data_IF_475926967856
#
_entry.id   IF_475926967856
#
_cell.length_a   1.000
_cell.length_b   1.000
_cell.length_c   1.000
_cell.angle_alpha   90.00
_cell.angle_beta   90.00
_cell.angle_gamma   90.00
#
_symmetry.space_group_name_H-M   'P 1'
#
loop_
_entity.id
_entity.type
_entity.pdbx_description
1 polymer ?
#
# COMPACT_ATOMS: atom_id res chain seq x y z
N UNK A 1 23.65 43.47 -17.61
CA UNK A 1 22.63 42.55 -18.51
C UNK A 1 22.23 41.27 -18.05
N UNK A 2 21.22 41.41 -17.12
CA UNK A 2 20.74 39.73 -16.27
C UNK A 2 20.24 38.76 -17.34
N UNK A 3 20.66 37.72 -17.91
CA UNK A 3 20.09 37.20 -18.36
C UNK A 3 18.78 36.54 -17.82
N UNK A 4 17.48 36.30 -18.13
CA UNK A 4 16.37 36.05 -17.37
C UNK A 4 16.47 34.00 -18.32
N UNK A 5 16.54 33.27 -16.99
CA UNK A 5 16.38 32.08 -17.39
C UNK A 5 15.36 31.53 -16.84
N UNK A 6 14.42 31.90 -17.08
CA UNK A 6 13.05 30.89 -17.17
C UNK A 6 13.09 29.43 -17.40
N UNK A 7 13.15 29.05 -16.07
CA UNK A 7 13.26 27.46 -16.37
C UNK A 7 11.00 27.09 -15.77
N UNK A 8 11.00 26.74 -17.22
CA UNK A 8 9.26 26.14 -17.02
C UNK A 8 9.67 24.88 -16.50
N UNK A 9 8.39 25.33 -15.33
CA UNK A 9 8.62 23.56 -14.49
C UNK A 9 7.84 22.98 -15.13
N UNK A 10 8.32 21.89 -16.31
CA UNK A 10 8.14 21.05 -16.68
C UNK A 10 6.94 20.24 -15.47
N UNK A 11 4.98 20.39 -15.61
CA UNK A 11 4.55 19.25 -14.99
C UNK A 11 4.66 18.27 -15.85
N UNK A 12 5.35 17.12 -14.65
CA UNK A 12 5.23 15.89 -15.46
C UNK A 12 3.87 15.49 -15.08
N UNK A 13 2.80 15.50 -15.84
CA UNK A 13 1.90 15.39 -16.23
C UNK A 13 1.85 13.31 -16.18
N UNK A 14 1.91 12.64 -15.35
CA UNK A 14 1.60 10.96 -15.57
C UNK A 14 0.65 10.23 -16.20
N UNK A 15 1.05 10.09 -17.62
CA UNK A 15 -0.43 9.72 -18.13
C UNK A 15 -1.40 8.83 -17.36
N UNK A 16 -2.54 9.66 -17.19
CA UNK A 16 -3.39 8.46 -17.09
C UNK A 16 -4.02 7.54 -17.85
N UNK A 17 -3.53 6.52 -17.50
CA UNK A 17 -4.11 5.18 -18.03
C UNK A 17 -5.23 5.21 -18.19
N UNK A 18 -6.02 5.07 -19.09
CA UNK A 18 -7.13 5.09 -19.29
C UNK A 18 -8.14 3.97 -18.41
N UNK A 19 -8.80 4.23 -17.33
CA UNK A 19 -9.24 3.65 -15.95
C UNK A 19 -9.85 2.13 -16.52
N UNK A 20 -10.65 2.24 -17.70
CA UNK A 20 -11.19 1.26 -18.17
C UNK A 20 -10.67 0.25 -18.43
N UNK A 21 -9.40 0.48 -19.40
CA UNK A 21 -8.70 -0.78 -19.75
C UNK A 21 -7.67 -1.15 -18.71
N UNK A 22 -7.31 -0.33 -17.45
CA UNK A 22 -6.70 -0.68 -16.23
C UNK A 22 -7.28 -1.46 -15.14
N UNK A 23 -8.46 -1.61 -15.24
CA UNK A 23 -9.55 -2.32 -14.25
C UNK A 23 -9.55 -4.13 -13.72
N UNK A 24 -9.54 -4.25 -15.14
CA UNK A 24 -9.37 -6.07 -15.21
C UNK A 24 -7.88 -6.43 -14.28
N UNK A 25 -7.11 -5.68 -14.87
CA UNK A 25 -5.13 -5.73 -14.67
C UNK A 25 -5.12 -5.60 -13.58
N UNK A 26 -5.74 -4.53 -12.71
CA UNK A 26 -5.50 -4.70 -11.31
C UNK A 26 -5.94 -5.77 -10.11
N UNK A 27 -6.99 -6.61 -10.34
CA UNK A 27 -7.20 -8.06 -9.97
C UNK A 27 -6.33 -8.75 -10.13
N UNK A 28 -5.51 -8.93 -11.44
CA UNK A 28 -4.62 -9.65 -11.89
C UNK A 28 -3.22 -9.55 -10.45
N UNK A 29 -3.12 -7.97 -10.29
CA UNK A 29 -1.91 -7.51 -9.73
C UNK A 29 -2.46 -7.91 -7.95
N UNK A 30 -3.70 -8.14 -7.46
CA UNK A 30 -3.79 -8.41 -6.61
C UNK A 30 -3.54 -10.23 -6.49
N UNK A 31 -3.51 -10.67 -7.37
CA UNK A 31 -3.73 -12.41 -7.57
C UNK A 31 -2.02 -12.40 -7.28
N UNK A 32 -1.27 -11.40 -8.12
CA UNK A 32 0.31 -11.51 -8.10
C UNK A 32 0.92 -11.76 -6.70
N UNK A 33 0.19 -10.64 -6.49
CA UNK A 33 0.39 -10.09 -4.69
C UNK A 33 0.10 -11.39 -3.81
N UNK A 34 -1.07 -11.91 -3.78
CA UNK A 34 -1.16 -13.34 -2.92
C UNK A 34 0.02 -14.69 -3.07
N UNK A 35 -0.32 -14.80 -4.66
CA UNK A 35 0.80 -15.95 -4.95
C UNK A 35 2.18 -15.46 -4.80
N UNK A 36 2.42 -14.61 -4.70
CA UNK A 36 4.30 -14.43 -4.38
C UNK A 36 4.17 -14.37 -2.65
N UNK A 37 3.41 -13.51 -1.81
CA UNK A 37 3.47 -13.59 -0.31
C UNK A 37 3.52 -14.96 -0.46
N UNK A 38 2.18 -15.96 -0.55
CA UNK A 38 2.40 -17.31 -0.54
C UNK A 38 3.36 -17.98 -0.34
N UNK A 39 4.05 -17.87 -1.79
CA UNK A 39 5.28 -18.31 -1.89
C UNK A 39 6.32 -18.44 -1.11
N UNK A 40 6.86 -16.45 -0.74
CA UNK A 40 7.58 -16.32 0.06
C UNK A 40 7.76 -17.26 1.91
N UNK A 41 6.28 -17.46 2.02
CA UNK A 41 6.02 -17.91 3.19
C UNK A 41 6.44 -18.82 3.64
N UNK A 42 6.31 -19.86 2.28
CA UNK A 42 6.45 -21.55 2.01
C UNK A 42 7.94 -21.54 2.17
N UNK A 43 8.84 -20.74 1.41
CA UNK A 43 10.26 -20.73 1.09
C UNK A 43 10.82 -20.72 2.90
N UNK A 44 10.29 -19.45 3.24
CA UNK A 44 11.26 -19.58 4.43
C UNK A 44 11.02 -20.60 5.40
N UNK A 45 9.18 -20.87 5.04
CA UNK A 45 9.35 -22.37 6.23
C UNK A 45 10.24 -22.92 6.15
N UNK A 46 10.47 -23.83 4.73
CA UNK A 46 11.45 -24.57 4.26
C UNK A 46 13.00 -24.17 4.27
N UNK A 47 13.23 -23.35 4.74
CA UNK A 47 14.92 -22.43 4.67
C UNK A 47 15.29 -21.87 3.81
N UNK A 48 14.96 -21.76 2.38
CA UNK A 48 15.26 -21.42 1.53
C UNK A 48 15.19 -19.96 1.37
N UNK A 49 15.77 -19.11 2.46
CA UNK A 49 15.98 -17.63 2.30
C UNK A 49 16.09 -17.07 1.07
N UNK A 50 17.59 -17.37 0.43
CA UNK A 50 17.79 -16.56 -0.69
C UNK A 50 17.04 -16.25 -1.81
N UNK A 51 16.30 -17.63 -1.86
CA UNK A 51 14.90 -17.70 -3.00
C UNK A 51 14.09 -16.89 -2.58
N UNK A 52 13.49 -16.46 -1.46
CA UNK A 52 12.28 -15.74 -0.53
C UNK A 52 12.91 -14.06 -0.53
N UNK A 53 13.87 -14.02 -0.83
CA UNK A 53 14.30 -12.44 -0.48
C UNK A 53 14.19 -11.89 -2.40
N UNK A 54 14.79 -12.69 -3.50
CA UNK A 54 14.25 -12.62 -4.57
C UNK A 54 12.68 -12.37 -4.82
N UNK A 55 11.66 -13.09 -4.26
CA UNK A 55 10.64 -12.97 -4.48
C UNK A 55 10.58 -12.04 -3.69
N UNK A 56 10.86 -11.64 -2.42
CA UNK A 56 10.22 -9.87 -2.05
C UNK A 56 10.59 -8.86 -3.05
N UNK A 57 11.88 -8.69 -3.73
CA UNK A 57 11.75 -7.72 -4.54
C UNK A 57 10.65 -7.73 -5.41
N UNK A 58 10.35 -8.79 -6.17
CA UNK A 58 8.68 -9.31 -6.99
C UNK A 58 7.70 -8.35 -6.01
N UNK A 59 7.64 -9.11 -4.91
CA UNK A 59 6.42 -8.25 -4.78
C UNK A 59 6.23 -7.13 -4.25
N UNK A 60 7.61 -6.60 -3.80
CA UNK A 60 7.86 -4.79 -3.47
C UNK A 60 6.62 -4.20 -4.87
N UNK A 61 7.32 -4.78 -5.86
CA UNK A 61 7.01 -3.99 -7.18
C UNK A 61 5.49 -4.38 -7.37
N UNK A 62 4.67 -5.12 -7.49
CA UNK A 62 3.41 -5.55 -7.61
C UNK A 62 2.73 -4.58 -6.45
N UNK A 63 3.21 -4.11 -5.20
CA UNK A 63 2.60 -3.98 -4.24
C UNK A 63 2.56 -2.58 -4.32
N UNK A 64 3.66 -1.60 -5.24
CA UNK A 64 3.98 -0.28 -5.36
C UNK A 64 3.43 -0.01 -6.63
N UNK A 65 2.61 -0.81 -7.56
CA UNK A 65 2.11 -1.09 -8.96
C UNK A 65 0.71 -1.15 -8.54
N UNK A 66 -0.07 -1.54 -7.22
CA UNK A 66 -1.45 -1.10 -7.11
C UNK A 66 -1.68 -0.36 -6.07
N UNK A 67 -0.84 0.51 -5.11
CA UNK A 67 -0.73 1.70 -4.54
C UNK A 67 0.06 2.67 -5.26
N UNK A 68 0.73 2.58 -6.20
CA UNK A 68 0.43 3.94 -7.22
C UNK A 68 -0.99 4.44 -8.32
N UNK A 69 -1.61 3.02 -8.12
CA UNK A 69 -2.66 2.85 -9.55
C UNK A 69 -3.79 3.36 -8.02
N UNK A 70 -4.15 3.19 -7.28
CA UNK A 70 -5.15 3.57 -5.93
C UNK A 70 -4.80 4.91 -5.29
N UNK A 71 -3.51 5.31 -4.86
CA UNK A 71 -2.76 6.68 -4.53
C UNK A 71 -4.06 7.84 -4.60
N UNK A 72 -4.52 8.58 -3.74
CA UNK A 72 -5.13 9.42 -3.09
C UNK A 72 -3.81 10.51 -3.46
N UNK A 73 -4.58 11.96 -3.41
CA UNK A 73 -3.95 13.34 -3.26
C UNK A 73 -3.76 13.71 -1.72
N UNK A 74 -3.91 12.87 -1.05
CA UNK A 74 -3.96 13.37 0.42
C UNK A 74 -2.40 12.79 1.05
N UNK A 75 -2.04 13.80 2.14
CA UNK A 75 -0.56 13.43 2.23
C UNK A 75 -0.99 13.42 4.03
N UNK A 76 -0.40 12.45 4.83
CA UNK A 76 -0.85 12.43 6.68
C UNK A 76 0.94 12.42 6.70
N UNK A 77 1.36 13.39 7.15
CA UNK A 77 2.91 13.79 7.88
C UNK A 77 2.99 12.75 8.98
N UNK A 78 3.63 12.09 8.65
CA UNK A 78 4.63 11.15 9.71
C UNK A 78 3.76 9.64 9.36
N UNK A 79 3.00 9.54 9.10
CA UNK A 79 1.99 7.94 8.49
C UNK A 79 2.89 6.97 8.30
N UNK A 80 4.21 7.59 7.61
CA UNK A 80 4.64 6.47 6.68
C UNK A 80 6.09 6.09 7.99
N UNK A 81 6.62 7.05 8.49
CA UNK A 81 7.58 6.71 9.90
C UNK A 81 6.87 5.42 10.61
N UNK A 82 5.14 5.95 11.11
CA UNK A 82 4.39 5.46 12.13
C UNK A 82 4.44 3.86 11.87
N UNK A 83 3.85 3.70 10.55
CA UNK A 83 3.32 2.37 9.88
C UNK A 83 4.33 1.59 9.62
N UNK A 84 5.30 2.34 9.45
CA UNK A 84 7.06 1.23 9.22
C UNK A 84 7.26 0.63 10.17
N UNK A 85 7.00 0.99 11.48
CA UNK A 85 7.40 0.25 12.75
C UNK A 85 6.31 -0.94 13.72
N UNK A 86 5.13 -0.58 12.69
CA UNK A 86 3.84 -0.85 13.68
C UNK A 86 2.99 -1.88 12.68
N UNK A 87 3.34 -2.14 11.56
CA UNK A 87 3.04 -3.22 10.58
C UNK A 87 3.47 -4.20 10.38
N UNK A 88 2.97 -5.63 10.54
CA UNK A 88 3.31 -6.71 10.24
C UNK A 88 4.16 -7.01 8.84
N UNK A 89 4.72 -7.65 8.11
CA UNK A 89 5.23 -8.03 7.05
C UNK A 89 4.09 -9.07 6.02
N UNK A 90 3.64 -8.60 5.12
CA UNK A 90 2.64 -8.92 4.70
C UNK A 90 2.72 -10.68 4.10
N UNK A 91 3.97 -11.35 4.07
CA UNK A 91 4.31 -12.73 3.82
C UNK A 91 4.66 -13.52 5.29
N UNK A 92 4.00 -13.32 6.57
CA UNK A 92 4.49 -13.36 8.33
C UNK A 92 3.16 -13.16 8.25
N UNK A 93 1.73 -12.75 7.48
CA UNK A 93 0.44 -12.72 8.02
C UNK A 93 -0.28 -14.01 8.32
N UNK A 94 -0.49 -14.67 9.54
CA UNK A 94 -1.67 -15.70 9.54
C UNK A 94 -3.03 -15.78 8.91
N UNK A 95 -2.85 -15.38 7.30
CA UNK A 95 -3.92 -15.37 6.36
C UNK A 95 -4.19 -16.26 5.66
N UNK A 96 -5.41 -16.89 5.40
CA UNK A 96 -5.21 -17.86 4.02
C UNK A 96 -5.22 -17.22 2.70
N UNK A 97 -4.74 -18.12 1.93
CA UNK A 97 -4.76 -16.93 0.31
C UNK A 97 -6.40 -16.27 0.02
N UNK A 98 -7.07 -17.24 0.03
CA UNK A 98 -8.38 -16.53 -0.28
C UNK A 98 -8.70 -15.38 0.76
N UNK A 99 -8.42 -15.04 2.11
CA UNK A 99 -9.11 -14.23 3.23
C UNK A 99 -7.90 -13.01 2.61
N UNK A 100 -6.63 -13.15 1.90
CA UNK A 100 -5.64 -12.06 1.76
C UNK A 100 -6.32 -11.49 -0.09
N UNK A 101 -6.66 -12.49 -0.30
CA UNK A 101 -7.73 -11.82 -2.02
C UNK A 101 -8.49 -11.08 -1.96
N UNK A 102 -9.71 -11.65 -0.84
CA UNK A 102 -10.84 -10.82 -0.56
C UNK A 102 -10.32 -9.58 -0.52
N UNK A 103 -9.75 -9.49 0.78
CA UNK A 103 -9.00 -8.20 1.60
C UNK A 103 -8.80 -7.18 0.39
N UNK A 104 -7.59 -7.59 -0.52
CA UNK A 104 -7.15 -6.93 -1.43
C UNK A 104 -7.94 -6.49 -2.55
N UNK A 105 -9.31 -7.01 -3.14
CA UNK A 105 -10.28 -6.82 -3.62
C UNK A 105 -10.99 -5.69 -3.56
N UNK A 106 -11.55 -6.13 -1.76
CA UNK A 106 -12.56 -5.15 -1.65
C UNK A 106 -11.31 -3.56 -1.06
N UNK A 107 -10.26 -3.49 -0.88
CA UNK A 107 -9.40 -2.52 -1.46
C UNK A 107 -9.19 -1.53 -2.64
N UNK A 108 -9.32 -2.84 -3.81
CA UNK A 108 -9.42 -2.36 -4.93
C UNK A 108 -10.80 -1.62 -4.97
N UNK A 109 -11.64 -2.41 -4.71
CA UNK A 109 -13.28 -2.13 -4.90
C UNK A 109 -13.79 -0.53 -4.25
N UNK A 110 -12.76 -0.37 -3.33
CA UNK A 110 -13.12 0.89 -2.55
C UNK A 110 -12.36 2.10 -3.07
N UNK A 111 -11.26 1.84 -3.29
CA UNK A 111 -10.57 2.99 -4.27
C UNK A 111 -11.63 3.55 -5.43
N UNK A 112 -11.91 2.50 -6.45
CA UNK A 112 -13.03 2.92 -7.32
C UNK A 112 -14.27 3.38 -6.94
N UNK A 113 -14.57 3.33 -5.79
CA UNK A 113 -15.82 4.07 -5.27
C UNK A 113 -15.43 5.25 -5.10
N UNK A 114 -14.18 5.71 -4.55
CA UNK A 114 -13.60 6.77 -3.96
C UNK A 114 -13.68 7.47 -5.43
N UNK A 115 -13.14 7.02 -6.31
CA UNK A 115 -12.46 7.91 -7.90
C UNK A 115 -14.04 8.18 -7.97
N UNK A 116 -15.28 7.06 -8.25
CA UNK A 116 -16.53 7.31 -8.46
C UNK A 116 -17.32 8.27 -7.86
N UNK A 117 -16.89 8.92 -6.61
CA UNK A 117 -17.89 9.83 -5.64
C UNK A 117 -18.74 9.11 -4.63
N UNK A 118 -18.43 7.39 -4.69
CA UNK A 118 -19.84 6.51 -3.93
C UNK A 118 -19.40 6.36 -2.80
N UNK A 119 -18.13 5.89 -2.26
CA UNK A 119 -17.31 5.51 -1.24
C UNK A 119 -18.08 6.07 0.02
N UNK A 120 -18.71 5.11 0.67
CA UNK A 120 -19.45 5.72 2.25
C UNK A 120 -18.35 5.78 3.39
N UNK A 121 -18.91 6.69 4.12
CA UNK A 121 -17.90 6.56 5.86
C UNK A 121 -17.90 5.63 6.70
N UNK A 122 -18.74 4.61 6.05
CA UNK A 122 -19.18 3.00 6.91
C UNK A 122 -17.97 2.24 6.35
N UNK A 123 -18.45 2.36 4.70
CA UNK A 123 -17.26 1.62 4.25
C UNK A 123 -16.20 1.57 4.53
N UNK A 124 -15.32 2.86 5.23
CA UNK A 124 -14.30 3.71 4.38
C UNK A 124 -13.48 2.46 6.50
N UNK A 125 -15.11 3.07 7.15
CA UNK A 125 -14.41 2.40 8.79
C UNK A 125 -14.13 0.92 8.77
N UNK A 126 -15.23 0.59 7.93
CA UNK A 126 -14.46 -1.48 7.70
C UNK A 126 -13.30 -1.68 7.15
N UNK A 127 -13.31 -0.58 6.30
CA UNK A 127 -11.82 -1.06 5.58
C UNK A 127 -10.86 -1.08 6.52
N UNK A 128 -10.52 0.15 7.27
CA UNK A 128 -9.88 0.69 8.58
C UNK A 128 -9.53 -0.57 9.44
N UNK A 129 -10.63 -0.57 10.13
CA UNK A 129 -10.57 -2.27 10.74
C UNK A 129 -10.44 -3.49 10.33
N UNK A 130 -10.70 -3.58 8.88
CA UNK A 130 -10.02 -5.02 8.27
C UNK A 130 -8.20 -4.88 8.60
N UNK A 131 -7.74 -3.67 8.04
CA UNK A 131 -6.73 -3.18 7.58
C UNK A 131 -5.89 -3.09 9.50
N UNK A 132 -6.40 -2.80 10.76
CA UNK A 132 -5.74 -2.58 11.67
C UNK A 132 -6.19 -4.58 12.13
N UNK A 133 -6.79 -4.97 11.76
CA UNK A 133 -6.94 -6.64 12.21
C UNK A 133 -5.76 -7.07 11.44
N UNK A 134 -5.94 -7.15 9.84
CA UNK A 134 -5.29 -8.35 9.11
C UNK A 134 -3.29 -7.69 9.58
N UNK A 135 -3.00 -6.87 9.82
CA UNK A 135 -1.65 -6.35 9.87
C UNK A 135 -1.31 -5.92 11.15
N UNK A 136 -2.04 -6.33 12.35
CA UNK A 136 -1.91 -6.66 13.35
C UNK A 136 -1.75 -5.09 14.33
N UNK A 137 -2.01 -3.87 13.77
CA UNK A 137 -1.63 -2.80 13.98
C UNK A 137 -1.94 -2.39 15.13
N UNK A 138 -0.96 -1.93 15.82
CA UNK A 138 -0.58 -1.62 17.26
C UNK A 138 -1.22 -0.02 17.35
N UNK A 139 -2.82 0.11 17.84
CA UNK A 139 -3.31 1.58 18.07
C UNK A 139 -3.25 2.45 19.01
N UNK A 140 -2.24 1.55 19.91
CA UNK A 140 -1.43 3.04 21.53
C UNK A 140 -0.36 3.25 20.81
N UNK A 141 0.31 2.61 19.39
CA UNK A 141 1.61 3.33 19.02
C UNK A 141 1.60 4.14 17.80
N UNK A 142 -0.08 3.92 17.82
CA UNK A 142 -0.32 4.45 15.74
C UNK A 142 -1.60 5.72 15.93
N UNK A 143 -1.40 7.02 16.52
CA UNK A 143 -1.63 7.91 16.79
C UNK A 143 -2.63 8.55 15.78
N UNK A 144 -1.82 8.15 14.83
CA UNK A 144 -2.21 8.92 13.31
C UNK A 144 -3.39 8.01 12.63
N UNK A 145 -3.06 6.52 12.54
CA UNK A 145 -4.00 5.16 12.49
C UNK A 145 -5.44 5.53 12.98
N UNK A 146 -5.34 6.25 14.36
CA UNK A 146 -6.43 6.20 15.18
C UNK A 146 -7.16 7.87 14.91
N UNK A 147 -6.54 8.65 14.51
CA UNK A 147 -7.18 9.39 14.09
C UNK A 147 -8.19 9.79 12.77
N UNK A 148 -7.48 8.97 11.74
CA UNK A 148 -7.85 8.21 10.47
C UNK A 148 -9.43 7.59 10.94
N UNK A 149 -9.17 6.50 11.80
CA UNK A 149 -9.99 5.62 12.54
C UNK A 149 -11.55 6.21 12.63
N UNK A 150 -10.95 7.06 13.93
CA UNK A 150 -12.26 8.22 14.03
C UNK A 150 -12.93 9.45 13.10
N UNK A 151 -12.25 9.76 12.30
CA UNK A 151 -12.61 10.42 10.63
C UNK A 151 -13.28 9.65 10.17
N UNK A 152 -13.16 8.63 9.36
CA UNK A 152 -13.19 7.36 8.46
C UNK A 152 -13.60 8.51 7.63
N UNK A 153 -12.53 9.81 6.82
CA UNK A 153 -12.79 9.87 5.74
C UNK A 153 -12.51 8.72 4.77
N UNK A 154 -12.90 8.38 3.47
CA UNK A 154 -12.87 7.80 2.80
C UNK A 154 -11.53 7.77 2.20
N UNK A 155 -10.96 8.87 1.78
CA UNK A 155 -9.54 9.10 1.23
C UNK A 155 -8.47 9.67 2.21
N UNK A 156 -8.54 9.58 3.34
CA UNK A 156 -7.80 9.10 4.27
C UNK A 156 -7.54 7.53 4.63
N UNK A 157 -8.45 6.93 4.30
CA UNK A 157 -8.82 5.71 4.92
C UNK A 157 -7.77 5.22 3.89
N UNK A 158 -8.15 5.32 2.51
CA UNK A 158 -7.61 4.30 1.40
C UNK A 158 -5.72 4.94 1.57
N UNK A 159 -5.72 5.99 1.71
CA UNK A 159 -4.38 6.51 1.89
C UNK A 159 -3.39 6.17 2.91
N UNK A 160 -3.99 5.33 4.34
CA UNK A 160 -3.71 5.25 5.27
C UNK A 160 -3.40 3.90 4.68
N UNK A 161 -4.28 3.05 4.44
CA UNK A 161 -4.40 1.44 4.09
C UNK A 161 -3.05 1.26 2.88
N UNK A 162 -2.72 2.37 2.08
CA UNK A 162 -1.72 1.75 1.49
C UNK A 162 -0.62 2.23 1.38
N UNK A 163 -0.21 3.29 2.62
CA UNK A 163 0.49 3.62 2.75
C UNK A 163 1.11 2.27 3.70
N UNK A 164 0.45 1.58 4.80
CA UNK A 164 0.71 -0.05 5.34
C UNK A 164 0.86 -0.62 4.30
N UNK A 165 0.45 -1.17 3.46
CA UNK A 165 0.39 -2.38 2.42
C UNK A 165 1.92 -1.73 1.99
N UNK A 166 2.50 -0.77 1.39
CA UNK A 166 3.39 -1.00 0.76
C UNK A 166 4.81 -0.80 2.49
N UNK A 167 4.64 -0.35 3.26
CA UNK A 167 4.99 -0.43 4.94
C UNK A 167 5.23 -1.74 4.97
N UNK A 168 4.20 -2.93 5.06
CA UNK A 168 4.46 -3.97 5.03
C UNK A 168 4.94 -4.80 4.07
N UNK A 169 5.50 -4.83 2.68
CA UNK A 169 6.62 -5.20 2.23
C UNK A 169 7.94 -4.70 2.31
N UNK A 170 8.12 -3.88 3.17
CA UNK A 170 9.78 -3.05 3.20
C UNK A 170 9.60 -2.20 2.18
N UNK A 171 9.08 -1.23 1.76
CA UNK A 171 8.90 -0.54 0.24
C UNK A 171 9.57 0.85 0.80
N UNK A 172 8.81 1.34 2.32
CA UNK A 172 9.31 2.56 2.88
C UNK A 172 10.93 2.27 3.41
N UNK A 173 11.28 2.68 2.49
CA UNK A 173 13.36 2.67 2.99
C UNK A 173 13.59 3.79 2.42
N UNK A 174 13.45 4.86 3.54
CA UNK A 174 13.63 6.28 3.59
C UNK A 174 14.78 5.98 4.50
N UNK A 175 16.12 6.30 3.75
CA UNK A 175 16.92 6.84 4.51
C UNK A 175 18.21 6.16 5.69
N UNK A 176 18.52 4.63 5.19
CA UNK A 176 19.98 4.46 5.95
C UNK A 176 20.31 3.30 4.30
N UNK A 177 20.36 4.13 3.48
CA UNK A 177 22.25 3.40 3.07
C UNK A 177 23.26 4.50 3.40
N UNK A 178 23.71 4.46 4.49
CA UNK A 178 24.89 4.88 4.64
C UNK A 178 25.56 4.00 4.26
N UNK A 179 26.07 4.54 2.66
CA UNK A 179 27.31 3.76 2.17
C UNK A 179 28.65 4.23 3.11
N UNK A 180 28.83 3.17 3.90
CA UNK A 180 29.80 2.84 4.82
C UNK A 180 30.97 2.91 3.91
N UNK A 181 31.86 3.91 3.17
CA UNK A 181 32.81 3.70 2.51
C UNK A 181 34.37 3.34 3.39
#
# INVERSE_FOLDING_TARGET
MADDLSIEAGTHVYPFVNFEEGFPYLYIVCDRIVYIASAISVLEELGYRQYANDLKLSLKYWVSELVVRLATQKYIDGLASELSHTVKPLWSLRLSDEELKLYLYRLLNFGIAIKEGRASREEAKEIMLDFIEIFEVDLSKSPRVRKVLEEADPQLVLQTVLVGLIASVKGLSGGSHIVEN
#
